data_IF_457999986680
#
_entry.id   IF_457999986680
#
_cell.length_a   1.000
_cell.length_b   1.000
_cell.length_c   1.000
_cell.angle_alpha   90.00
_cell.angle_beta   90.00
_cell.angle_gamma   90.00
#
_symmetry.space_group_name_H-M   'P 1'
#
loop_
_entity.id
_entity.type
_entity.pdbx_description
1 polymer ?
#
# COMPACT_ATOMS: atom_id res chain seq x y z
N UNK A 1 -2.53 -21.12 -3.39
CA UNK A 1 -1.61 -19.75 -3.31
C UNK A 1 -2.02 -19.17 -2.25
N UNK A 2 -1.26 -18.38 -1.62
CA UNK A 2 -1.47 -16.79 -0.70
C UNK A 2 -1.41 -15.82 -1.39
N UNK A 3 -2.00 -14.47 -1.18
CA UNK A 3 -2.06 -13.09 -1.48
C UNK A 3 -1.82 -12.02 -0.97
N UNK A 4 -0.68 -11.40 -1.10
CA UNK A 4 -0.12 -9.76 -0.31
C UNK A 4 -0.84 -9.05 -1.15
N UNK A 5 -1.20 -7.91 -0.51
CA UNK A 5 -2.03 -7.01 -1.23
C UNK A 5 -0.79 -5.95 -1.33
N UNK A 6 -0.66 -4.51 -2.52
CA UNK A 6 0.73 -4.03 -2.83
C UNK A 6 -0.77 -2.75 -2.98
N UNK A 7 -0.60 -1.85 -2.24
CA UNK A 7 -1.30 -0.46 -1.93
C UNK A 7 -0.67 0.90 -3.18
N UNK A 8 -1.26 1.99 -3.38
CA UNK A 8 -0.99 2.79 -3.88
C UNK A 8 -0.49 4.04 -3.05
N UNK A 9 0.66 4.65 -3.25
CA UNK A 9 0.85 5.78 -2.11
C UNK A 9 -0.14 7.21 -2.28
N UNK A 10 -0.45 7.17 -3.28
CA UNK A 10 -1.59 8.47 -3.75
C UNK A 10 -2.75 8.58 -2.92
N UNK A 11 -3.26 7.21 -2.92
CA UNK A 11 -4.81 7.53 -2.19
C UNK A 11 -4.44 6.12 -1.44
N UNK A 12 -3.80 5.30 -0.71
CA UNK A 12 -3.78 4.78 0.27
C UNK A 12 -4.69 3.13 -0.14
N UNK A 13 -5.16 2.74 -1.52
CA UNK A 13 -5.76 1.85 -2.05
C UNK A 13 -5.30 1.19 -2.22
N UNK A 14 -5.95 -0.64 -2.25
CA UNK A 14 -5.28 -1.54 -2.49
C UNK A 14 -5.39 -1.60 -4.12
N UNK A 15 -4.15 -1.80 -5.41
CA UNK A 15 -4.38 -2.11 -6.34
C UNK A 15 -4.19 -3.31 -7.08
N UNK A 16 -3.50 -3.79 -5.96
CA UNK A 16 -3.58 -5.39 -7.23
C UNK A 16 -3.05 -6.13 -5.69
N UNK A 17 -2.90 -7.41 -5.98
CA UNK A 17 -2.36 -8.43 -5.10
C UNK A 17 -1.34 -9.73 -5.68
N UNK A 18 -0.42 -9.38 -5.10
CA UNK A 18 0.59 -10.70 -5.99
C UNK A 18 0.17 -12.50 -5.16
N UNK A 19 0.11 -12.99 -6.14
CA UNK A 19 0.28 -14.49 -6.01
C UNK A 19 1.17 -15.24 -5.27
N UNK A 20 1.44 -15.92 -4.16
CA UNK A 20 2.59 -16.31 -4.00
C UNK A 20 2.41 -17.80 -3.34
N UNK A 21 2.99 -18.83 -4.47
CA UNK A 21 3.24 -19.93 -3.82
C UNK A 21 3.13 -20.64 -2.36
N UNK A 22 2.85 -21.50 -1.68
CA UNK A 22 2.84 -22.25 -0.63
C UNK A 22 3.06 -23.06 -0.42
N UNK A 23 3.73 -24.55 0.23
CA UNK A 23 3.82 -25.53 -0.34
C UNK A 23 3.72 -25.94 1.42
N UNK A 24 2.31 -26.97 1.70
CA UNK A 24 2.41 -27.76 2.88
C UNK A 24 2.55 -28.67 2.67
N UNK A 25 3.47 -29.58 3.28
CA UNK A 25 3.73 -30.96 3.14
C UNK A 25 3.45 -31.16 4.31
N UNK A 26 2.87 -32.97 3.98
CA UNK A 26 2.31 -33.19 4.88
C UNK A 26 2.99 -33.36 6.19
N UNK A 27 4.41 -33.65 6.21
CA UNK A 27 5.08 -34.04 7.90
C UNK A 27 6.24 -32.92 7.92
N UNK A 28 6.32 -31.48 7.03
CA UNK A 28 7.93 -30.88 7.00
C UNK A 28 6.68 -29.66 7.66
N UNK A 29 5.50 -29.70 7.54
CA UNK A 29 4.12 -28.47 7.43
C UNK A 29 5.25 -27.48 6.40
N UNK A 30 5.20 -26.15 6.93
CA UNK A 30 4.73 -25.03 5.71
C UNK A 30 5.96 -25.25 5.19
N UNK A 31 6.50 -25.62 3.79
CA UNK A 31 8.44 -25.33 3.67
C UNK A 31 8.06 -24.08 2.69
N UNK A 32 9.02 -23.60 2.84
CA UNK A 32 9.63 -22.05 2.10
C UNK A 32 9.91 -22.53 1.38
N UNK A 33 8.90 -20.98 -0.18
CA UNK A 33 9.54 -21.32 -1.36
C UNK A 33 11.16 -20.78 -1.57
N UNK A 34 11.96 -20.20 -1.45
CA UNK A 34 13.08 -20.37 -1.03
C UNK A 34 13.59 -21.76 -0.74
N UNK A 35 13.32 -22.95 -0.73
CA UNK A 35 14.02 -24.12 -0.79
C UNK A 35 13.00 -24.74 -1.84
N UNK A 36 11.50 -24.70 -2.33
CA UNK A 36 10.77 -25.59 -3.21
C UNK A 36 10.92 -24.97 -5.10
N UNK A 37 10.94 -23.77 -4.85
CA UNK A 37 11.42 -22.81 -6.14
C UNK A 37 12.48 -23.15 -6.95
N UNK A 38 13.81 -22.93 -6.14
CA UNK A 38 15.18 -23.89 -7.46
C UNK A 38 15.18 -25.35 -7.23
N UNK A 39 14.37 -26.15 -6.32
CA UNK A 39 14.33 -27.15 -7.04
C UNK A 39 13.38 -27.15 -7.77
N UNK A 40 12.16 -26.94 -7.79
CA UNK A 40 11.32 -26.73 -9.03
C UNK A 40 12.09 -26.42 -10.38
N UNK A 41 12.75 -25.45 -10.43
CA UNK A 41 13.18 -24.88 -11.86
C UNK A 41 14.30 -25.91 -12.06
N UNK A 42 15.20 -27.14 -11.00
CA UNK A 42 16.33 -27.60 -11.55
C UNK A 42 15.45 -28.88 -12.31
N UNK A 43 14.13 -29.64 -11.59
CA UNK A 43 13.64 -30.29 -11.78
C UNK A 43 12.85 -30.32 -13.29
N UNK A 44 12.13 -28.92 -13.52
CA UNK A 44 11.31 -29.05 -14.52
C UNK A 44 9.82 -28.90 -14.15
N UNK A 45 9.47 -29.12 -12.75
CA UNK A 45 8.77 -29.27 -12.32
C UNK A 45 7.64 -27.53 -12.16
N UNK A 46 8.96 -26.22 -11.99
CA UNK A 46 8.29 -25.01 -12.27
C UNK A 46 7.10 -24.90 -13.31
N UNK A 47 7.58 -25.55 -14.22
CA UNK A 47 6.70 -25.58 -15.47
C UNK A 47 4.65 -25.71 -14.99
N UNK A 48 4.89 -27.00 -14.65
CA UNK A 48 3.15 -27.60 -14.79
C UNK A 48 2.82 -26.30 -13.34
N UNK A 49 3.59 -26.17 -12.36
CA UNK A 49 3.53 -25.73 -10.80
C UNK A 49 2.99 -24.01 -10.99
N UNK A 50 3.90 -23.56 -12.42
CA UNK A 50 3.44 -22.03 -12.51
C UNK A 50 1.95 -22.20 -13.47
N UNK A 51 2.30 -23.02 -14.23
CA UNK A 51 1.31 -22.93 -15.22
C UNK A 51 -0.68 -22.69 -14.15
N UNK A 52 -0.23 -24.01 -13.46
CA UNK A 52 -1.02 -24.28 -12.11
C UNK A 52 -1.37 -22.91 -11.24
N UNK A 53 -0.55 -22.40 -10.85
CA UNK A 53 -0.29 -20.90 -10.22
C UNK A 53 -0.60 -20.03 -11.16
N UNK A 54 -0.51 -19.44 -12.32
CA UNK A 54 -1.52 -19.07 -13.10
C UNK A 54 -3.00 -19.02 -13.65
N UNK A 55 -2.87 -20.65 -13.94
CA UNK A 55 -4.87 -20.60 -13.88
C UNK A 55 -5.45 -20.45 -12.24
N UNK A 56 -4.84 -20.64 -11.11
CA UNK A 56 -5.60 -20.23 -10.08
C UNK A 56 -5.69 -18.98 -9.74
N UNK A 57 -4.69 -18.00 -9.65
CA UNK A 57 -4.54 -17.14 -9.76
C UNK A 57 -5.64 -16.10 -10.59
N UNK A 58 -5.98 -16.47 -11.69
CA UNK A 58 -6.49 -15.75 -12.49
C UNK A 58 -7.84 -15.79 -12.12
N UNK A 59 -8.58 -17.19 -12.16
CA UNK A 59 -9.39 -17.49 -11.51
C UNK A 59 -9.92 -17.06 -10.27
N UNK A 60 -8.74 -16.97 -9.15
CA UNK A 60 -9.21 -16.29 -7.95
C UNK A 60 -9.54 -14.98 -8.50
N UNK A 61 -8.96 -14.01 -9.01
CA UNK A 61 -8.59 -12.38 -9.56
C UNK A 61 -10.23 -12.40 -10.03
N UNK A 62 -10.57 -13.01 -10.96
CA UNK A 62 -11.94 -12.80 -11.10
C UNK A 62 -12.91 -12.97 -10.61
N UNK A 63 -12.88 -13.23 -9.28
CA UNK A 63 -13.99 -13.37 -7.96
C UNK A 63 -13.75 -11.38 -7.20
N UNK A 64 -12.67 -10.59 -7.97
CA UNK A 64 -12.22 -9.35 -6.99
C UNK A 64 -12.88 -8.26 -7.93
N UNK A 65 -13.18 -7.39 -7.38
CA UNK A 65 -13.34 -6.10 -8.00
C UNK A 65 -12.82 -6.05 -9.47
N UNK A 66 -13.84 -5.13 -11.22
CA UNK A 66 -12.60 -5.26 -12.02
C UNK A 66 -11.19 -4.50 -11.87
N UNK A 67 -11.27 -3.00 -11.32
CA UNK A 67 -9.65 -2.37 -10.68
C UNK A 67 -9.05 -2.93 -10.04
N UNK A 68 -9.16 -4.38 -9.60
CA UNK A 68 -7.89 -5.03 -8.50
C UNK A 68 -7.22 -5.83 -9.45
N UNK A 69 -5.67 -5.64 -9.63
CA UNK A 69 -5.23 -6.73 -10.44
C UNK A 69 -4.51 -7.80 -9.39
N UNK A 70 -3.45 -8.96 -10.25
CA UNK A 70 -3.22 -9.99 -9.66
C UNK A 70 -1.64 -10.28 -10.45
N UNK A 71 -0.71 -9.56 -9.99
CA UNK A 71 0.45 -10.51 -10.19
C UNK A 71 1.36 -11.60 -9.75
N UNK A 72 1.60 -12.23 -10.80
CA UNK A 72 2.18 -13.74 -11.02
C UNK A 72 3.82 -13.91 -11.09
N UNK A 73 4.43 -14.26 -10.32
CA UNK A 73 5.92 -14.27 -10.65
C UNK A 73 6.34 -15.75 -11.49
N UNK A 74 6.81 -15.55 -12.50
CA UNK A 74 7.60 -15.87 -13.56
C UNK A 74 8.56 -16.30 -13.84
N UNK A 75 9.40 -17.68 -13.40
CA UNK A 75 10.91 -18.10 -13.22
C UNK A 75 11.35 -18.27 -14.98
N UNK A 76 12.82 -18.04 -14.69
CA UNK A 76 13.52 -18.23 -16.02
C UNK A 76 13.32 -19.33 -16.93
N UNK A 77 13.02 -20.46 -16.08
CA UNK A 77 12.49 -21.25 -16.82
C UNK A 77 11.29 -21.45 -17.96
N UNK A 78 10.41 -20.93 -16.82
CA UNK A 78 9.17 -20.85 -17.53
C UNK A 78 9.29 -20.20 -18.82
N UNK A 79 9.90 -18.84 -19.19
CA UNK A 79 10.39 -17.88 -19.94
C UNK A 79 11.08 -18.49 -21.35
N UNK A 80 11.50 -19.77 -21.13
CA UNK A 80 12.13 -20.51 -21.93
C UNK A 80 11.18 -21.58 -22.95
N UNK A 81 10.20 -21.59 -22.05
CA UNK A 81 9.07 -22.83 -22.48
C UNK A 81 8.24 -22.23 -23.42
N UNK A 82 8.14 -22.10 -24.29
CA UNK A 82 7.38 -21.71 -25.96
C UNK A 82 5.90 -21.66 -25.24
N UNK A 83 5.38 -22.60 -24.75
CA UNK A 83 4.08 -22.85 -24.59
C UNK A 83 3.56 -21.73 -23.20
N UNK A 84 4.50 -20.67 -22.61
CA UNK A 84 4.28 -19.87 -21.66
C UNK A 84 2.93 -19.01 -22.30
N UNK A 85 3.17 -18.45 -23.66
CA UNK A 85 1.99 -17.99 -24.24
C UNK A 85 0.63 -17.85 -24.89
N UNK A 86 0.60 -19.44 -24.98
CA UNK A 86 -0.65 -20.20 -24.44
C UNK A 86 -1.52 -20.44 -23.23
N UNK A 87 -0.39 -20.90 -22.39
CA UNK A 87 -0.91 -21.04 -20.47
C UNK A 87 -1.28 -19.51 -20.04
N UNK A 88 -0.67 -18.50 -20.18
CA UNK A 88 -1.14 -17.31 -20.17
C UNK A 88 -2.61 -17.26 -21.05
N UNK A 89 -2.81 -16.94 -21.99
CA UNK A 89 -4.16 -16.82 -22.75
C UNK A 89 -5.32 -17.55 -22.58
N UNK A 90 -4.33 -18.81 -22.09
CA UNK A 90 -5.83 -20.31 -21.46
C UNK A 90 -6.03 -19.95 -19.99
N UNK A 91 -5.10 -19.20 -19.33
CA UNK A 91 -5.84 -19.13 -18.02
C UNK A 91 -6.47 -17.58 -18.02
N UNK A 92 -6.03 -17.06 -18.93
CA UNK A 92 -7.36 -15.43 -18.66
C UNK A 92 -8.71 -15.53 -19.45
N UNK A 93 -8.26 -16.35 -20.69
CA UNK A 93 -9.74 -16.86 -21.38
C UNK A 93 -11.04 -17.08 -20.12
N UNK A 94 -10.31 -18.62 -19.81
CA UNK A 94 -10.63 -19.46 -18.58
C UNK A 94 -11.48 -19.25 -17.60
N UNK A 95 -10.53 -17.98 -16.99
CA UNK A 95 -11.39 -17.19 -16.13
C UNK A 95 -11.93 -15.90 -16.48
N UNK A 96 -12.06 -15.52 -17.70
CA UNK A 96 -13.11 -14.48 -18.11
C UNK A 96 -12.82 -13.04 -18.02
N UNK A 97 -11.04 -13.03 -17.13
CA UNK A 97 -10.53 -11.72 -16.67
C UNK A 97 -10.31 -10.56 -17.95
N UNK A 98 -10.06 -9.53 -17.87
CA UNK A 98 -9.54 -8.63 -18.92
C UNK A 98 -7.75 -8.88 -18.75
N UNK A 99 -7.15 -8.59 -19.79
CA UNK A 99 -5.74 -9.00 -19.90
C UNK A 99 -4.75 -7.69 -19.02
N UNK A 100 -4.97 -6.95 -18.82
CA UNK A 100 -4.93 -5.70 -18.06
C UNK A 100 -4.97 -6.01 -16.38
N UNK A 101 -5.17 -6.94 -16.46
CA UNK A 101 -5.97 -7.58 -14.99
C UNK A 101 -4.83 -8.43 -14.16
N UNK A 102 -3.68 -9.21 -15.06
CA UNK A 102 -2.96 -9.91 -14.91
C UNK A 102 -1.72 -9.30 -15.10
N UNK A 103 -0.46 -9.45 -13.85
CA UNK A 103 0.55 -8.69 -14.00
C UNK A 103 1.31 -10.06 -14.20
N UNK A 104 2.59 -9.81 -15.06
CA UNK A 104 3.51 -11.05 -14.73
C UNK A 104 5.16 -10.34 -14.26
N UNK A 105 5.25 -10.73 -12.99
CA UNK A 105 6.46 -10.57 -12.56
C UNK A 105 7.68 -11.30 -13.10
N UNK A 106 9.23 -10.70 -13.33
CA UNK A 106 10.02 -11.17 -13.92
C UNK A 106 11.37 -10.90 -13.44
N UNK A 107 11.97 -11.29 -12.64
CA UNK A 107 13.18 -10.96 -12.14
C UNK A 107 13.90 -10.39 -13.02
N UNK A 108 14.80 -9.43 -12.48
CA UNK A 108 16.14 -8.67 -13.33
C UNK A 108 17.06 -9.26 -14.07
N UNK A 109 17.65 -10.60 -13.26
CA UNK A 109 18.11 -11.75 -13.74
C UNK A 109 17.80 -12.71 -14.63
N UNK A 110 16.42 -13.22 -14.61
CA UNK A 110 15.84 -13.92 -15.34
C UNK A 110 15.37 -13.49 -16.88
N UNK A 111 14.88 -11.84 -17.04
CA UNK A 111 15.12 -11.23 -18.18
C UNK A 111 16.26 -11.04 -18.62
N UNK A 112 17.72 -10.87 -18.13
CA UNK A 112 18.42 -10.70 -18.88
C UNK A 112 19.53 -11.93 -19.32
N UNK A 113 19.05 -13.25 -18.62
CA UNK A 113 19.39 -14.89 -19.19
C UNK A 113 18.72 -14.39 -20.98
N UNK A 114 17.69 -13.81 -21.29
CA UNK A 114 16.64 -13.68 -22.05
C UNK A 114 17.26 -13.80 -23.56
N UNK A 115 17.17 -15.03 -24.36
CA UNK A 115 17.30 -14.95 -25.72
C UNK A 115 16.53 -14.31 -26.72
N UNK A 116 16.45 -13.83 -27.22
CA UNK A 116 15.72 -13.03 -28.38
C UNK A 116 14.22 -13.77 -28.96
N UNK A 117 14.21 -15.16 -28.98
CA UNK A 117 12.90 -15.38 -28.59
C UNK A 117 11.96 -15.31 -27.51
N UNK A 118 12.48 -15.19 -26.05
CA UNK A 118 11.92 -14.90 -25.08
C UNK A 118 11.33 -13.21 -24.87
N UNK A 119 12.06 -12.32 -25.24
CA UNK A 119 11.52 -11.32 -25.47
C UNK A 119 10.13 -11.28 -26.55
N UNK A 120 10.37 -11.95 -27.79
CA UNK A 120 9.30 -12.19 -28.41
C UNK A 120 7.81 -12.56 -27.88
N UNK A 121 8.08 -13.39 -27.15
CA UNK A 121 6.89 -14.30 -26.29
C UNK A 121 6.08 -12.71 -24.88
N UNK A 122 7.31 -12.31 -24.46
CA UNK A 122 7.10 -11.25 -23.70
C UNK A 122 6.27 -10.33 -24.40
N UNK A 123 6.98 -9.61 -25.67
CA UNK A 123 6.32 -8.40 -26.38
C UNK A 123 4.89 -9.60 -26.65
N UNK A 124 4.21 -10.43 -26.94
CA UNK A 124 3.61 -11.11 -27.45
C UNK A 124 2.10 -10.52 -26.56
N UNK A 125 2.45 -11.32 -25.09
CA UNK A 125 1.44 -10.87 -24.05
C UNK A 125 1.44 -9.61 -23.74
N UNK A 126 2.26 -8.75 -23.90
CA UNK A 126 2.17 -7.44 -23.63
C UNK A 126 1.06 -6.56 -24.59
N UNK A 127 1.52 -6.74 -25.92
CA UNK A 127 0.21 -6.59 -26.88
C UNK A 127 -1.15 -7.09 -27.19
N UNK A 128 -0.94 -8.15 -26.23
CA UNK A 128 -2.34 -8.64 -25.57
C UNK A 128 -3.12 -7.73 -24.61
N UNK A 129 -2.26 -7.01 -24.25
CA UNK A 129 -2.67 -6.08 -23.00
C UNK A 129 -2.48 -6.81 -21.58
N UNK A 130 -1.42 -7.67 -21.35
CA UNK A 130 -0.98 -8.35 -20.26
C UNK A 130 -0.15 -7.45 -19.90
N UNK A 131 0.13 -6.70 -17.88
CA UNK A 131 1.36 -5.94 -17.80
C UNK A 131 2.51 -6.90 -17.57
N UNK A 132 3.56 -6.50 -17.60
CA UNK A 132 4.77 -7.05 -16.94
C UNK A 132 5.76 -6.33 -16.27
N UNK A 133 5.52 -6.75 -15.24
CA UNK A 133 6.75 -5.65 -13.78
C UNK A 133 8.31 -6.80 -14.11
N UNK A 134 8.89 -5.67 -13.73
CA UNK A 134 10.58 -6.30 -13.06
C UNK A 134 10.70 -6.40 -11.93
N UNK A 135 10.86 -7.44 -10.91
CA UNK A 135 11.04 -7.77 -9.72
C UNK A 135 12.41 -7.70 -9.05
N UNK A 136 12.56 -7.80 -8.26
CA UNK A 136 13.94 -7.83 -7.16
C UNK A 136 14.92 -6.57 -8.28
N UNK A 137 14.51 -5.40 -8.34
CA UNK A 137 15.38 -4.85 -9.36
C UNK A 137 16.45 -3.99 -8.40
N UNK A 138 17.42 -3.65 -8.77
CA UNK A 138 18.95 -3.14 -8.27
C UNK A 138 20.02 -4.61 -7.62
N UNK A 139 19.06 -5.75 -7.36
CA UNK A 139 19.97 -6.91 -7.01
C UNK A 139 21.18 -7.31 -7.91
N UNK A 140 21.09 -7.39 -8.98
CA UNK A 140 21.89 -7.80 -10.33
C UNK A 140 22.83 -6.59 -10.84
N UNK A 141 23.40 -7.09 -12.49
CA UNK A 141 23.87 -5.97 -12.81
C UNK A 141 23.01 -5.49 -13.99
N UNK A 142 22.02 -4.58 -13.41
CA UNK A 142 21.13 -3.36 -13.93
C UNK A 142 22.25 -2.76 -15.00
N UNK A 143 21.69 -3.40 -16.26
CA UNK A 143 21.79 -2.70 -17.36
C UNK A 143 20.42 -1.91 -18.02
N UNK A 144 20.83 -0.51 -17.65
CA UNK A 144 19.44 0.24 -17.83
C UNK A 144 19.00 -0.18 -19.68
N UNK A 145 19.95 -0.32 -20.56
CA UNK A 145 19.51 -0.70 -21.90
C UNK A 145 18.32 -1.84 -22.19
N UNK A 146 17.97 -2.78 -20.97
CA UNK A 146 17.21 -3.73 -20.72
C UNK A 146 15.65 -2.70 -20.52
N UNK A 147 15.78 -1.94 -19.42
CA UNK A 147 14.17 -1.12 -19.18
C UNK A 147 14.25 -0.19 -19.92
N UNK A 148 14.76 0.25 -21.61
CA UNK A 148 14.11 1.05 -22.58
C UNK A 148 14.02 0.13 -23.90
N UNK A 149 14.44 -1.24 -23.51
CA UNK A 149 14.71 -1.93 -24.74
C UNK A 149 12.94 -2.83 -24.35
N UNK A 150 12.67 -2.73 -23.55
CA UNK A 150 11.07 -3.83 -23.17
C UNK A 150 10.16 -2.39 -22.26
N UNK A 151 8.72 -2.37 -22.68
CA UNK A 151 7.78 -1.86 -21.97
C UNK A 151 7.19 -2.11 -20.38
N UNK A 152 8.36 -2.28 -19.69
CA UNK A 152 7.75 -2.59 -18.65
C UNK A 152 6.33 -1.65 -18.56
N UNK A 153 5.51 -2.11 -17.25
CA UNK A 153 4.78 -1.29 -16.18
C UNK A 153 4.97 -0.83 -14.91
N UNK A 154 5.98 -2.07 -13.88
CA UNK A 154 6.04 -1.62 -13.26
C UNK A 154 7.57 -1.89 -12.35
N UNK A 155 8.15 -1.14 -12.04
CA UNK A 155 9.36 -1.73 -11.15
C UNK A 155 9.17 -2.08 -9.84
N UNK A 156 9.57 -2.91 -9.22
CA UNK A 156 9.51 -3.67 -7.72
C UNK A 156 10.87 -3.33 -7.79
N UNK A 157 11.15 -2.38 -6.25
CA UNK A 157 12.43 -2.59 -5.44
C UNK A 157 12.37 -3.19 -4.38
N UNK A 158 13.80 -4.11 -4.61
CA UNK A 158 13.84 -5.13 -3.51
C UNK A 158 14.11 -4.31 -2.21
N UNK A 159 13.16 -5.92 -1.24
CA UNK A 159 13.56 -5.54 0.25
C UNK A 159 14.45 -4.69 0.85
N UNK A 160 15.75 -5.56 0.12
CA UNK A 160 17.09 -5.59 0.89
C UNK A 160 17.51 -3.34 0.90
N UNK A 161 16.91 -3.43 -0.17
CA UNK A 161 17.03 -1.78 0.28
C UNK A 161 16.26 -0.91 1.04
N UNK A 162 15.04 -1.65 1.13
CA UNK A 162 14.21 -0.98 1.95
C UNK A 162 14.15 -1.13 3.45
N UNK A 163 14.99 -2.41 3.31
CA UNK A 163 15.34 -2.15 5.14
C UNK A 163 16.36 -1.94 5.50
N UNK A 164 17.07 -1.72 4.90
CA UNK A 164 18.49 -0.20 4.88
C UNK A 164 18.20 0.83 4.89
N UNK A 165 16.95 1.25 4.41
CA UNK A 165 16.87 2.91 4.13
C UNK A 165 17.10 3.33 6.02
N UNK A 166 16.48 2.55 6.87
CA UNK A 166 16.78 3.48 8.09
C UNK A 166 18.40 3.61 8.82
N UNK A 167 19.43 2.80 7.96
CA UNK A 167 20.80 3.07 8.73
C UNK A 167 21.33 3.69 7.65
N UNK A 168 21.26 3.25 6.49
CA UNK A 168 22.26 3.30 5.20
C UNK A 168 22.00 4.88 4.47
N UNK A 169 22.79 5.76 4.45
CA UNK A 169 22.86 6.55 3.12
C UNK A 169 22.61 6.28 2.29
N UNK A 170 23.47 5.41 1.23
CA UNK A 170 23.36 4.71 0.22
C UNK A 170 22.51 4.04 -0.36
N UNK A 171 21.69 3.47 0.47
CA UNK A 171 19.99 2.99 0.09
C UNK A 171 19.25 4.30 -0.22
N UNK A 172 19.37 5.00 0.77
CA UNK A 172 18.16 6.33 0.29
C UNK A 172 18.62 6.94 -1.10
N UNK A 173 19.78 6.68 -1.69
CA UNK A 173 20.45 7.04 -2.97
C UNK A 173 20.33 6.51 -4.10
N UNK A 174 20.26 5.54 -3.89
CA UNK A 174 19.57 4.05 -4.69
C UNK A 174 18.33 3.98 -5.13
N UNK A 175 17.66 3.90 -3.72
CA UNK A 175 15.57 3.61 -4.27
C UNK A 175 15.73 5.48 -4.82
N UNK A 176 16.39 6.59 -4.59
CA UNK A 176 15.77 7.51 -5.32
C UNK A 176 16.36 7.75 -6.73
N UNK A 177 17.54 7.39 -7.09
CA UNK A 177 18.03 7.06 -8.25
C UNK A 177 16.72 6.35 -9.43
N UNK A 178 16.50 4.87 -8.80
CA UNK A 178 15.45 4.13 -9.37
C UNK A 178 14.02 5.18 -9.52
N UNK A 179 13.71 5.47 -8.38
CA UNK A 179 12.37 5.84 -8.36
C UNK A 179 12.80 7.10 -9.60
N UNK A 180 13.25 8.18 -9.74
CA UNK A 180 13.67 9.16 -10.46
C UNK A 180 13.36 8.59 -11.96
N UNK A 181 14.44 7.64 -12.58
CA UNK A 181 14.23 6.73 -13.85
C UNK A 181 12.90 6.22 -13.72
N UNK A 182 12.38 5.22 -13.03
CA UNK A 182 11.08 5.09 -13.28
C UNK A 182 9.77 5.88 -13.84
N UNK A 183 10.06 7.33 -12.82
CA UNK A 183 9.40 8.03 -13.33
C UNK A 183 9.91 8.82 -14.81
N UNK A 184 10.89 9.13 -15.22
CA UNK A 184 10.87 9.53 -16.27
C UNK A 184 10.70 8.56 -17.29
N UNK A 185 10.34 7.23 -17.39
CA UNK A 185 10.22 6.10 -18.10
C UNK A 185 8.79 5.78 -17.92
N UNK A 186 7.53 6.58 -16.97
CA UNK A 186 6.28 6.55 -16.58
C UNK A 186 5.87 5.25 -16.41
N UNK A 187 6.54 4.52 -15.35
CA UNK A 187 6.96 3.58 -14.65
C UNK A 187 6.02 3.65 -13.35
N UNK A 188 5.17 2.27 -12.93
CA UNK A 188 4.85 2.45 -11.25
C UNK A 188 6.56 1.80 -11.01
N UNK A 189 6.32 2.35 -9.45
CA UNK A 189 7.50 1.68 -8.23
C UNK A 189 6.72 1.11 -7.33
N UNK A 190 6.97 0.01 -7.08
CA UNK A 190 7.00 -0.47 -5.49
C UNK A 190 7.88 -0.71 -4.94
N UNK A 191 7.84 -0.66 -3.63
CA UNK A 191 8.71 -0.59 -2.41
C UNK A 191 8.30 -1.90 -1.62
N UNK A 192 9.14 -2.54 -1.93
CA UNK A 192 8.84 -4.12 -1.35
C UNK A 192 9.53 -4.18 0.33
N UNK A 193 8.82 -4.76 0.80
CA UNK A 193 9.28 -5.18 2.29
C UNK A 193 9.24 -3.89 3.80
N UNK A 194 8.32 -3.22 3.02
CA UNK A 194 7.66 -1.56 3.86
C UNK A 194 7.25 -2.49 5.29
N UNK A 195 8.00 -2.27 6.36
CA UNK A 195 7.20 -2.87 7.92
C UNK A 195 7.14 -1.93 9.04
N UNK A 196 7.78 -0.72 8.60
CA UNK A 196 7.75 0.07 9.63
C UNK A 196 7.32 1.41 8.92
N UNK A 197 6.87 2.31 9.84
CA UNK A 197 5.91 3.39 9.88
C UNK A 197 6.73 4.88 9.00
N UNK A 198 8.43 4.11 9.30
CA UNK A 198 9.30 5.44 9.22
C UNK A 198 10.04 4.69 7.69
N UNK A 199 9.76 3.84 7.25
CA UNK A 199 10.25 3.12 6.03
C UNK A 199 8.88 3.95 4.97
N UNK A 200 7.88 3.60 5.41
CA UNK A 200 6.37 3.81 4.78
C UNK A 200 6.97 5.50 4.23
N UNK A 201 7.09 6.40 5.29
CA UNK A 201 7.49 7.77 4.80
C UNK A 201 8.48 8.26 4.17
N UNK A 202 9.61 7.19 4.60
CA UNK A 202 10.75 7.28 3.65
C UNK A 202 10.91 6.96 2.19
N UNK A 203 9.84 6.09 1.29
CA UNK A 203 9.87 5.59 0.16
C UNK A 203 9.08 6.63 -0.47
N UNK A 204 7.63 6.94 0.56
CA UNK A 204 7.15 7.98 0.01
C UNK A 204 7.72 9.25 -0.15
N UNK A 205 8.82 9.79 0.63
CA UNK A 205 9.57 10.94 0.22
C UNK A 205 10.49 10.89 -0.72
N UNK A 206 10.82 9.52 -1.26
CA UNK A 206 11.94 9.00 -2.11
C UNK A 206 11.00 8.79 -3.31
N UNK A 207 9.54 9.03 -3.29
CA UNK A 207 8.92 8.81 -5.10
C UNK A 207 8.42 7.92 -5.41
N UNK A 208 8.41 6.64 -4.69
CA UNK A 208 7.87 5.62 -4.81
C UNK A 208 5.95 5.83 -5.42
N UNK A 209 5.85 4.80 -5.71
CA UNK A 209 4.35 5.25 -5.89
C UNK A 209 3.05 3.96 -5.63
N UNK A 210 3.74 3.24 -5.09
CA UNK A 210 3.38 1.84 -4.39
C UNK A 210 3.98 1.25 -3.34
N UNK A 211 3.40 0.74 -2.65
CA UNK A 211 4.17 -0.45 -1.26
C UNK A 211 3.74 -1.33 -1.18
N UNK A 212 4.37 -2.45 -0.69
CA UNK A 212 4.54 -4.20 -0.52
C UNK A 212 4.96 -4.27 0.71
N UNK A 213 4.11 -5.37 2.05
CA UNK A 213 4.89 -5.41 2.78
C UNK A 213 4.33 -5.83 3.81
N UNK A 214 4.60 -6.05 5.31
CA UNK A 214 4.14 -6.63 6.49
C UNK A 214 3.01 -5.33 7.21
N UNK A 215 4.07 -4.18 6.65
CA UNK A 215 3.11 -2.99 7.66
C UNK A 215 1.93 -2.46 7.01
N UNK A 216 1.82 -3.21 5.56
CA UNK A 216 0.45 -3.50 5.16
C UNK A 216 -0.51 -4.32 4.89
N UNK A 217 0.17 -5.50 4.86
CA UNK A 217 -0.57 -6.93 5.40
C UNK A 217 0.42 -8.08 4.81
N UNK A 218 0.62 -9.03 6.08
CA UNK A 218 1.54 -10.66 5.46
C UNK A 218 0.45 -11.18 4.27
N UNK A 219 1.10 -11.98 3.48
CA UNK A 219 0.41 -12.96 2.45
C UNK A 219 -0.99 -13.39 3.34
N UNK A 220 -1.88 -13.73 2.59
CA UNK A 220 -2.88 -14.66 3.03
C UNK A 220 -3.88 -15.22 2.26
N UNK A 221 -4.31 -15.97 2.49
CA UNK A 221 -5.27 -17.11 1.13
C UNK A 221 -6.42 -16.33 1.08
N UNK A 222 -6.54 -17.10 -0.01
CA UNK A 222 -8.01 -16.38 -0.89
C UNK A 222 -9.32 -16.22 0.08
N UNK A 223 -9.34 -16.73 0.57
CA UNK A 223 -10.86 -16.67 1.72
C UNK A 223 -10.58 -15.58 2.71
N UNK A 224 -8.86 -15.14 3.24
CA UNK A 224 -8.64 -14.39 4.15
C UNK A 224 -8.75 -12.73 3.36
N UNK A 225 -8.50 -12.89 2.16
CA UNK A 225 -8.75 -11.11 1.70
C UNK A 225 -10.23 -10.85 0.59
N UNK A 226 -11.03 -12.19 0.52
CA UNK A 226 -12.25 -11.91 0.38
C UNK A 226 -13.05 -10.73 0.97
N UNK A 227 -12.60 -10.81 2.22
CA UNK A 227 -13.71 -9.44 3.27
C UNK A 227 -13.44 -8.49 3.23
N UNK A 228 -11.95 -8.30 2.46
CA UNK A 228 -11.35 -6.82 1.89
C UNK A 228 -12.09 -5.96 0.88
N UNK A 229 -12.82 -7.18 -0.11
CA UNK A 229 -13.64 -5.92 -1.26
C UNK A 229 -15.33 -5.61 -0.73
N UNK A 230 -15.83 -6.70 0.31
CA UNK A 230 -17.17 -6.71 0.43
C UNK A 230 -17.17 -5.34 1.90
N UNK A 231 -16.68 -5.26 2.44
CA UNK A 231 -16.27 -3.81 3.16
C UNK A 231 -16.14 -2.31 2.07
N UNK A 232 -15.47 -3.04 1.35
CA UNK A 232 -15.46 -1.74 0.08
C UNK A 232 -16.87 -1.21 -0.32
N UNK A 233 -17.49 -2.44 -1.02
CA UNK A 233 -19.05 -2.66 -1.85
C UNK A 233 -19.82 -1.77 -0.62
N UNK A 234 -19.81 -2.51 0.53
CA UNK A 234 -21.22 -2.17 1.42
C UNK A 234 -20.85 -0.49 1.56
N UNK A 235 -19.78 -0.13 1.54
CA UNK A 235 -19.02 1.58 1.63
C UNK A 235 -19.31 2.47 0.77
N UNK A 236 -19.58 1.42 -0.34
CA UNK A 236 -20.38 2.44 -1.72
C UNK A 236 -21.73 1.98 -2.04
N UNK A 237 -22.07 1.20 -1.66
CA UNK A 237 -23.69 1.05 -2.00
C UNK A 237 -24.71 1.57 -1.02
N UNK A 238 -23.77 1.81 0.57
CA UNK A 238 -24.35 3.05 1.72
C UNK A 238 -24.10 4.03 1.49
N UNK A 239 -23.21 4.52 0.19
CA UNK A 239 -23.17 6.05 -0.12
C UNK A 239 -24.26 6.17 -0.88
N UNK A 240 -25.01 5.40 -1.53
CA UNK A 240 -26.59 6.09 -2.42
C UNK A 240 -27.14 5.79 -1.67
N UNK A 241 -27.30 5.08 -0.63
CA UNK A 241 -28.86 4.50 0.13
C UNK A 241 -28.91 5.22 1.74
N UNK A 242 -27.50 5.93 2.64
CA UNK A 242 -27.59 6.60 3.18
C UNK A 242 -27.19 8.50 3.31
N UNK A 243 -28.36 8.86 2.84
CA UNK A 243 -28.81 10.14 3.28
C UNK A 243 -29.26 10.04 4.26
N UNK A 244 -28.65 10.54 5.41
CA UNK A 244 -29.78 10.99 6.80
C UNK A 244 -29.17 10.19 7.98
N UNK A 245 -28.70 8.63 8.22
CA UNK A 245 -29.21 7.97 9.58
C UNK A 245 -28.05 7.50 10.33
N UNK A 246 -26.96 6.74 9.14
CA UNK A 246 -25.98 5.34 9.89
C UNK A 246 -24.85 5.72 9.84
N UNK A 247 -23.86 6.60 9.80
CA UNK A 247 -22.40 6.63 9.56
C UNK A 247 -21.64 7.28 10.66
N UNK A 248 -21.76 6.60 11.57
CA UNK A 248 -21.45 7.26 12.85
C UNK A 248 -20.20 6.41 13.83
N UNK A 249 -19.78 5.42 13.46
CA UNK A 249 -19.25 4.63 14.39
C UNK A 249 -18.09 3.71 14.16
N UNK A 250 -17.04 4.23 12.75
CA UNK A 250 -16.02 3.68 12.75
C UNK A 250 -15.18 4.51 11.87
N UNK A 251 -15.04 5.55 11.65
CA UNK A 251 -14.35 6.76 11.85
C UNK A 251 -14.13 7.55 12.65
N UNK A 252 -12.92 7.17 13.22
CA UNK A 252 -12.40 8.06 14.34
C UNK A 252 -11.56 8.57 13.07
N UNK A 253 -11.34 9.40 12.03
CA UNK A 253 -10.74 10.17 12.01
C UNK A 253 -10.36 11.78 12.24
N UNK A 254 -9.48 12.32 12.26
CA UNK A 254 -9.60 14.11 12.31
C UNK A 254 -10.41 14.42 12.88
N UNK A 255 -11.52 15.28 13.61
CA UNK A 255 -12.41 15.86 13.43
C UNK A 255 -12.18 17.63 12.43
N UNK A 256 -11.05 17.13 11.83
CA UNK A 256 -10.55 18.25 10.86
C UNK A 256 -10.38 18.01 9.67
N UNK A 257 -10.66 18.67 8.57
CA UNK A 257 -10.82 18.40 7.44
C UNK A 257 -9.32 17.45 6.87
N UNK A 258 -9.63 16.51 5.74
CA UNK A 258 -8.47 15.56 5.01
C UNK A 258 -7.46 16.15 4.11
N UNK A 259 -8.22 17.50 4.30
CA UNK A 259 -7.79 18.97 2.92
C UNK A 259 -6.60 19.45 3.77
N UNK A 260 -6.11 19.44 4.96
CA UNK A 260 -5.66 20.31 5.50
C UNK A 260 -4.04 19.76 6.09
N UNK A 261 -2.77 20.24 5.92
CA UNK A 261 -1.31 19.99 6.20
C UNK A 261 -1.20 19.59 7.27
N UNK A 262 -2.43 19.08 8.25
CA UNK A 262 -2.34 19.01 9.72
C UNK A 262 -2.29 17.28 9.59
N UNK A 263 -3.04 16.74 8.48
CA UNK A 263 -2.98 15.24 8.41
C UNK A 263 -1.26 14.17 7.66
N UNK A 264 -0.54 15.00 7.60
CA UNK A 264 1.06 14.46 7.32
C UNK A 264 1.77 14.61 8.00
N UNK A 265 1.82 15.58 9.32
CA UNK A 265 2.97 15.92 10.02
C UNK A 265 2.30 15.30 11.30
N UNK A 266 1.13 14.77 11.81
CA UNK A 266 0.41 14.31 13.14
C UNK A 266 0.27 13.07 13.06
N UNK A 267 0.74 11.90 13.97
CA UNK A 267 0.07 10.55 14.48
C UNK A 267 -1.17 10.71 14.70
N UNK A 268 -2.07 9.69 14.82
CA UNK A 268 -3.64 9.86 14.82
C UNK A 268 -4.10 10.10 16.21
N UNK A 269 -3.28 10.14 17.53
CA UNK A 269 -3.09 10.13 18.36
C UNK A 269 -2.62 11.50 19.15
N UNK A 270 -1.73 12.32 18.15
CA UNK A 270 -1.35 13.72 18.30
C UNK A 270 -2.62 14.70 17.51
N UNK A 271 -3.34 14.07 16.51
CA UNK A 271 -4.51 14.50 16.12
C UNK A 271 -5.35 14.85 17.25
N UNK A 272 -6.15 13.41 18.10
CA UNK A 272 -6.87 13.39 19.13
C UNK A 272 -6.71 14.52 20.19
N UNK A 273 -5.15 14.67 20.56
CA UNK A 273 -5.09 15.39 21.68
C UNK A 273 -4.87 17.13 20.90
N UNK A 274 -4.39 17.31 19.83
CA UNK A 274 -4.21 18.56 19.04
C UNK A 274 -6.14 19.27 18.95
N UNK A 275 -7.04 18.33 18.84
CA UNK A 275 -8.46 18.16 18.99
C UNK A 275 -8.73 19.12 20.41
N UNK A 276 -8.35 18.19 20.79
CA UNK A 276 -8.84 18.79 22.68
C UNK A 276 -7.61 20.08 23.16
N UNK A 277 -6.64 20.19 22.51
CA UNK A 277 -5.92 21.54 22.68
C UNK A 277 -6.82 23.18 21.94
N UNK A 278 -7.40 22.44 20.82
CA UNK A 278 -8.35 23.46 19.77
C UNK A 278 -9.73 23.94 20.44
N UNK A 279 -9.94 22.91 21.22
CA UNK A 279 -11.17 23.03 21.75
C UNK A 279 -11.10 23.56 23.06
N UNK A 280 -10.26 23.92 23.86
CA UNK A 280 -9.62 24.68 24.80
C UNK A 280 -10.00 23.37 26.11
N UNK A 281 -9.42 22.15 26.10
CA UNK A 281 -9.36 21.06 26.75
C UNK A 281 -8.30 21.37 27.65
N UNK A 282 -8.68 21.37 29.40
CA UNK A 282 -7.13 20.90 29.71
C UNK A 282 -6.24 19.59 29.68
N UNK A 283 -5.25 19.35 29.96
CA UNK A 283 -4.03 18.08 30.17
C UNK A 283 -5.02 17.49 30.75
N UNK A 284 -5.58 17.42 31.65
CA UNK A 284 -6.68 16.64 32.53
C UNK A 284 -7.86 15.98 31.98
N UNK A 285 -8.61 17.21 31.05
CA UNK A 285 -9.55 16.18 30.57
C UNK A 285 -9.64 15.64 29.38
N UNK A 286 -8.49 16.47 28.13
CA UNK A 286 -7.92 15.43 27.14
C UNK A 286 -7.65 14.51 27.83
N UNK A 287 -6.85 14.14 28.56
CA UNK A 287 -6.58 12.69 28.92
C UNK A 287 -7.73 11.79 29.91
N UNK A 288 -8.99 12.58 30.56
CA UNK A 288 -10.04 12.01 30.42
C UNK A 288 -10.70 11.52 29.27
N UNK A 289 -10.83 12.25 28.23
CA UNK A 289 -11.42 11.94 27.03
C UNK A 289 -11.33 10.84 26.10
N UNK A 290 -9.65 11.05 26.43
CA UNK A 290 -8.59 10.10 24.97
C UNK A 290 -8.26 8.78 26.46
N UNK A 291 -8.77 8.43 27.35
CA UNK A 291 -8.37 7.93 28.52
C UNK A 291 -6.53 7.24 28.28
N UNK A 292 -6.04 8.38 28.40
CA UNK A 292 -4.71 8.62 28.57
C UNK A 292 -3.94 9.15 30.01
N UNK A 293 -2.93 8.68 30.41
CA UNK A 293 -2.39 9.45 31.43
C UNK A 293 -1.93 10.93 31.47
N UNK A 294 -2.62 11.64 32.21
CA UNK A 294 -2.04 13.30 31.93
C UNK A 294 -0.85 13.38 31.56
N UNK A 295 0.55 12.82 32.00
CA UNK A 295 1.85 12.68 31.24
C UNK A 295 1.89 12.68 29.81
N UNK A 296 1.03 11.46 29.44
CA UNK A 296 1.19 11.03 27.92
C UNK A 296 0.59 12.53 27.60
N UNK A 297 -0.48 12.79 27.91
CA UNK A 297 -1.44 13.81 27.01
C UNK A 297 -0.01 15.13 26.96
N UNK A 298 0.93 15.76 27.50
CA UNK A 298 1.78 16.74 27.89
C UNK A 298 3.10 15.99 27.12
N UNK A 299 3.49 14.95 26.40
CA UNK A 299 4.24 14.36 25.86
C UNK A 299 4.09 14.65 24.39
N UNK A 300 2.36 14.25 23.99
CA UNK A 300 1.83 14.22 22.45
C UNK A 300 1.31 16.23 22.78
N UNK A 301 1.78 16.62 23.54
CA UNK A 301 1.46 18.50 23.40
C UNK A 301 2.79 19.05 23.52
N UNK A 302 3.82 18.59 23.61
CA UNK A 302 5.23 18.65 23.72
C UNK A 302 5.40 18.53 22.18
N UNK A 303 5.00 17.35 21.49
CA UNK A 303 5.94 16.87 19.82
C UNK A 303 4.98 17.54 19.33
N UNK A 304 3.48 17.66 19.46
CA UNK A 304 2.57 18.88 18.03
C UNK A 304 3.31 20.03 18.62
N UNK A 305 4.18 20.90 19.66
CA UNK A 305 4.44 22.31 19.44
C UNK A 305 5.64 22.35 18.62
N UNK A 306 6.70 21.31 18.95
CA UNK A 306 7.61 21.12 17.94
C UNK A 306 7.31 20.77 16.55
N UNK A 307 6.50 20.09 16.49
CA UNK A 307 6.19 19.74 14.90
C UNK A 307 5.48 21.24 14.20
N UNK A 308 4.88 21.89 14.91
CA UNK A 308 4.41 23.13 14.37
C UNK A 308 5.43 24.35 14.35
N UNK A 309 6.84 24.06 15.17
CA UNK A 309 7.86 25.03 15.29
C UNK A 309 7.01 26.16 16.59
N UNK A 310 6.08 26.00 17.47
CA UNK A 310 5.28 27.12 18.04
C UNK A 310 5.85 27.02 19.56
N UNK A 311 6.14 28.02 20.34
CA UNK A 311 6.35 27.73 21.52
C UNK A 311 5.00 27.75 22.52
N UNK A 312 4.12 28.32 22.14
CA UNK A 312 3.04 27.59 23.67
C UNK A 312 1.58 27.33 22.16
N UNK A 313 0.81 26.43 23.61
CA UNK A 313 -0.78 26.13 22.86
C UNK A 313 -1.64 27.31 22.35
N UNK A 314 -1.14 28.89 22.81
CA UNK A 314 -2.06 29.69 21.85
C UNK A 314 -1.30 29.77 20.86
N UNK A 315 -0.33 30.10 20.48
CA UNK A 315 0.69 30.05 18.88
C UNK A 315 -0.24 28.92 18.48
N UNK A 316 -0.17 27.73 18.71
CA UNK A 316 -0.41 26.61 18.11
C UNK A 316 -1.55 26.69 17.00
N UNK A 317 -2.78 27.40 18.17
CA UNK A 317 -4.66 27.59 17.94
C UNK A 317 -4.13 28.41 16.87
N UNK A 318 -3.51 29.79 17.50
CA UNK A 318 -3.41 30.60 16.66
C UNK A 318 -2.79 30.82 14.35
N UNK A 319 -1.92 29.00 14.42
CA UNK A 319 -1.63 28.67 13.55
C UNK A 319 -2.79 27.99 12.78
N UNK A 320 -3.32 27.13 13.62
CA UNK A 320 -4.26 26.11 13.33
C UNK A 320 -5.38 26.96 12.93
N UNK A 321 -5.92 27.70 13.08
CA UNK A 321 -7.16 29.00 13.10
C UNK A 321 -6.42 29.58 11.06
N UNK A 322 -5.24 30.25 11.40
CA UNK A 322 -4.81 30.84 10.34
C UNK A 322 -4.38 29.77 9.06
N UNK A 323 -4.77 28.32 9.34
CA UNK A 323 -4.66 27.39 8.03
C UNK A 323 -6.05 26.79 8.14
N UNK A 324 -7.18 26.89 8.28
CA UNK A 324 -8.90 27.01 7.90
C UNK A 324 -8.97 25.80 9.09
N UNK A 325 -8.22 25.17 9.95
CA UNK A 325 -8.40 24.20 10.76
C UNK A 325 -9.21 24.42 12.21
N UNK A 326 -10.45 24.43 12.09
CA UNK A 326 -11.60 24.56 12.68
C UNK A 326 -11.83 23.68 13.24
N UNK A 327 -12.30 23.25 14.51
CA UNK A 327 -12.70 21.94 15.05
C UNK A 327 -14.50 21.72 14.33
N UNK A 328 -15.16 21.17 14.15
CA UNK A 328 -16.04 20.49 13.55
C UNK A 328 -17.14 20.27 14.74
N UNK A 329 -18.04 21.69 14.92
CA UNK A 329 -19.20 21.66 16.13
C UNK A 329 -19.84 20.68 16.60
N UNK A 330 -19.35 19.63 16.87
CA UNK A 330 -19.80 17.73 16.99
C UNK A 330 -19.11 16.91 17.82
N UNK A 331 -17.43 16.87 17.60
CA UNK A 331 -17.07 16.12 18.08
C UNK A 331 -16.76 15.80 19.35
N UNK A 332 -17.35 16.38 20.45
CA UNK A 332 -17.46 15.88 22.22
C UNK A 332 -18.67 16.58 22.24
N UNK A 333 -19.57 16.68 21.57
CA UNK A 333 -21.42 16.62 22.64
C UNK A 333 -22.16 15.28 22.69
N UNK A 334 -21.20 14.31 23.71
CA UNK A 334 -21.80 13.22 24.84
C UNK A 334 -21.22 13.00 25.88
N UNK A 335 -21.32 14.34 26.77
CA UNK A 335 -22.04 13.97 28.30
C UNK A 335 -21.77 15.21 29.19
N UNK A 336 -23.06 15.73 29.08
CA UNK A 336 -22.89 15.96 30.25
C UNK A 336 -24.38 16.75 29.70
N UNK A 337 -25.75 16.20 30.09
CA UNK A 337 -27.49 17.04 30.17
C UNK A 337 -27.50 17.44 31.69
N UNK A 338 -26.96 19.04 31.90
CA UNK A 338 -27.28 19.55 32.96
C UNK A 338 -26.62 21.11 33.02
N UNK A 339 -27.05 21.98 32.77
CA UNK A 339 -26.85 23.59 32.71
C UNK A 339 -25.34 24.04 32.35
N UNK A 340 -26.02 25.09 31.15
CA UNK A 340 -25.08 26.13 31.01
C UNK A 340 -26.45 27.37 30.59
N UNK A 341 -26.97 28.19 31.03
CA UNK A 341 -27.54 29.46 30.54
C UNK A 341 -27.25 29.92 29.36
N UNK A 342 -27.80 30.74 28.58
CA UNK A 342 -27.05 31.83 27.87
C UNK A 342 -26.56 32.75 28.24
N UNK A 343 -24.87 32.86 27.13
CA UNK A 343 -24.38 33.68 27.18
C UNK A 343 -24.75 34.60 25.99
N UNK A 344 -25.37 35.35 25.15
CA UNK A 344 -25.55 36.25 24.36
C UNK A 344 -24.77 37.30 24.04
N UNK A 345 -23.33 37.18 23.73
CA UNK A 345 -22.89 38.67 22.63
C UNK A 345 -23.11 39.14 21.73
N UNK A 346 -23.87 40.13 21.52
CA UNK A 346 -24.28 41.31 20.77
C UNK A 346 -23.27 41.77 19.97
N UNK A 347 -22.54 41.69 18.77
CA UNK A 347 -21.82 42.53 18.16
C UNK A 347 -22.34 43.67 17.84
N UNK A 348 -21.93 44.55 18.10
CA UNK A 348 -22.43 46.02 17.73
C UNK A 348 -21.87 46.11 15.96
N UNK A 349 -22.26 47.00 15.22
CA UNK A 349 -21.54 47.77 14.52
C UNK A 349 -20.30 48.07 14.12
#
# INVERSE_FOLDING_TARGET
MFYQPIASLDDDKITSFEALLRWHHPTRGLVSPAEFIPLAEKTGLIIPLGEWALRTACAEAATWPDNIQVAVNVSSVQLTDNKLADVVVGAIASAGIQPNRLELEITESAFMQNTSGNLATLKSLHDLGVRIAMDDFGTGYSSLSYLLSFPFHRIKIDRFFIAALTDKTESHVIVRAIADLARSLKLRITAEGVETEQQLQQVRMLGCTEIQGYLLRPPRSASEILPFFTRCAESADNLKAVDASANRRNRKMCGIRPDLVCSHLLTGRECDVLIGIISGDTTKESARHLNLSPRTVEVHRAHIKEKFKVKDSADLVRVMLTRGCLPYRGAFARASNSDVTAATVSVGE
#
